data_IF_173197627408
#
_entry.id   IF_173197627408
#
_cell.length_a   1.000
_cell.length_b   1.000
_cell.length_c   1.000
_cell.angle_alpha   90.00
_cell.angle_beta   90.00
_cell.angle_gamma   90.00
#
_symmetry.space_group_name_H-M   'P 1'
#
loop_
_entity.id
_entity.type
_entity.pdbx_description
1 polymer ?
#
# COMPACT_ATOMS: atom_id res chain seq x y z
N UNK A 1 -15.23 -2.92 -0.50
CA UNK A 1 -15.39 -3.84 -1.47
C UNK A 1 -13.60 -4.42 -1.38
N UNK A 2 -13.74 -5.20 -2.25
CA UNK A 2 -12.44 -6.28 -2.66
C UNK A 2 -11.40 -5.65 -4.21
N UNK A 3 -10.92 -4.76 -4.07
CA UNK A 3 -10.15 -3.89 -5.23
C UNK A 3 -9.19 -4.81 -6.14
N UNK A 4 -8.56 -5.99 -5.43
CA UNK A 4 -7.64 -6.63 -6.32
C UNK A 4 -8.05 -8.08 -6.39
N UNK A 5 -7.55 -9.22 -7.21
CA UNK A 5 -7.76 -10.49 -6.90
C UNK A 5 -6.63 -11.41 -6.30
N UNK A 6 -6.91 -12.90 -5.45
CA UNK A 6 -5.79 -13.34 -5.47
C UNK A 6 -4.74 -13.79 -6.98
N UNK A 7 -5.39 -14.06 -7.60
CA UNK A 7 -4.40 -14.42 -9.01
C UNK A 7 -3.37 -12.79 -9.46
N UNK A 8 -4.56 -11.54 -9.06
CA UNK A 8 -3.03 -10.45 -9.27
C UNK A 8 -1.84 -10.62 -8.17
N UNK A 9 -2.09 -11.25 -7.02
CA UNK A 9 -1.24 -11.87 -6.04
C UNK A 9 -0.28 -12.61 -6.37
N UNK A 10 -0.94 -13.43 -6.91
CA UNK A 10 0.06 -14.45 -7.79
C UNK A 10 1.04 -13.79 -8.94
N UNK A 11 0.63 -12.98 -9.05
CA UNK A 11 1.24 -12.47 -10.37
C UNK A 11 2.00 -11.24 -9.83
N UNK A 12 2.32 -10.84 -8.64
CA UNK A 12 3.23 -10.28 -7.63
C UNK A 12 3.86 -11.05 -7.10
N UNK A 13 4.05 -12.24 -6.81
CA UNK A 13 4.94 -12.95 -5.78
C UNK A 13 5.66 -13.86 -7.15
N UNK A 14 5.01 -14.06 -8.52
CA UNK A 14 5.56 -14.54 -9.76
C UNK A 14 5.50 -16.35 -8.88
N UNK A 15 4.97 -16.44 -8.11
CA UNK A 15 4.60 -18.36 -7.58
C UNK A 15 3.21 -17.99 -7.19
N UNK A 16 2.68 -19.63 -7.10
CA UNK A 16 1.28 -19.86 -6.45
C UNK A 16 1.53 -19.70 -4.97
N UNK A 17 0.55 -19.37 -4.84
CA UNK A 17 0.64 -19.14 -3.14
C UNK A 17 0.57 -20.71 -2.38
N UNK A 18 1.22 -20.75 -0.83
CA UNK A 18 1.08 -21.67 -0.07
C UNK A 18 -0.24 -21.95 0.40
N UNK A 19 -0.38 -23.13 1.09
CA UNK A 19 -1.83 -23.28 2.31
C UNK A 19 -2.13 -22.20 3.11
N UNK A 20 -0.83 -22.15 3.44
CA UNK A 20 -1.46 -20.65 4.38
C UNK A 20 -1.13 -19.43 3.81
N UNK A 21 -0.43 -19.15 3.10
CA UNK A 21 -1.12 -18.40 2.12
C UNK A 21 -2.34 -17.97 1.73
N UNK A 22 -2.65 -18.85 1.15
CA UNK A 22 -4.23 -19.20 0.52
C UNK A 22 -5.37 -19.35 1.57
N UNK A 23 -5.40 -19.46 3.03
CA UNK A 23 -5.93 -19.57 4.19
C UNK A 23 -6.05 -18.16 4.64
N UNK A 24 -4.92 -16.71 4.10
CA UNK A 24 -5.00 -15.44 4.68
C UNK A 24 -4.78 -14.33 3.52
N UNK A 25 -5.26 -14.67 2.35
CA UNK A 25 -4.95 -13.64 1.36
C UNK A 25 -6.24 -12.90 1.32
N UNK A 26 -6.87 -13.56 1.46
CA UNK A 26 -8.56 -12.86 1.50
C UNK A 26 -8.71 -11.38 2.41
N UNK A 27 -8.70 -12.00 3.55
CA UNK A 27 -8.42 -11.17 4.31
C UNK A 27 -7.61 -9.66 4.60
N UNK A 28 -6.53 -9.79 3.93
CA UNK A 28 -5.04 -9.46 3.81
C UNK A 28 -5.36 -7.99 2.23
N UNK A 29 -6.47 -8.81 1.46
CA UNK A 29 -7.06 -8.28 0.66
C UNK A 29 -8.26 -7.14 0.79
N UNK A 30 -9.16 -7.40 1.62
CA UNK A 30 -9.83 -7.13 2.56
C UNK A 30 -9.27 -5.61 2.96
N UNK A 31 -8.71 -5.96 3.84
CA UNK A 31 -7.60 -4.70 4.48
C UNK A 31 -7.51 -4.02 3.66
N UNK A 32 -6.57 -4.71 2.43
CA UNK A 32 -5.89 -3.81 1.96
C UNK A 32 -6.74 -2.64 0.79
N UNK A 33 -7.72 -3.50 0.89
CA UNK A 33 -9.03 -2.30 0.10
C UNK A 33 -9.61 -1.46 0.85
N UNK A 34 -9.43 -1.56 1.83
CA UNK A 34 -10.00 -0.36 3.23
C UNK A 34 -9.76 0.59 3.40
N UNK A 35 -8.08 -0.04 3.58
CA UNK A 35 -7.08 1.01 3.35
C UNK A 35 -7.04 1.95 2.10
N UNK A 36 -7.01 1.29 0.67
CA UNK A 36 -6.71 2.09 -0.30
C UNK A 36 -8.12 2.91 -0.64
N UNK A 37 -9.21 2.24 0.12
CA UNK A 37 -10.78 3.42 -0.41
C UNK A 37 -10.66 4.64 0.50
N UNK A 38 -9.89 3.80 1.63
CA UNK A 38 -9.95 5.46 2.50
C UNK A 38 -8.73 6.61 2.50
N UNK A 39 -7.94 6.30 1.99
CA UNK A 39 -7.13 7.37 0.99
C UNK A 39 -7.47 7.52 -0.33
N UNK A 40 -7.86 6.91 -0.88
CA UNK A 40 -8.91 7.65 -2.73
C UNK A 40 -9.83 8.26 -2.36
N UNK A 41 -10.42 8.24 -0.76
CA UNK A 41 -11.86 8.65 -0.25
C UNK A 41 -13.21 8.42 -1.33
N UNK A 42 -13.01 7.02 -2.32
CA UNK A 42 -14.22 6.50 -2.98
C UNK A 42 -13.45 5.73 -3.07
N UNK A 43 -14.65 4.67 -4.26
CA UNK A 43 -14.50 3.28 -4.66
C UNK A 43 -14.44 3.74 -5.89
N UNK A 44 -13.29 3.77 -6.86
CA UNK A 44 -13.62 4.11 -8.17
C UNK A 44 -14.42 3.00 -9.37
N UNK A 45 -14.94 3.10 -10.07
CA UNK A 45 -15.82 2.36 -10.75
C UNK A 45 -15.73 2.38 -12.52
N UNK A 46 -14.88 1.42 -13.25
CA UNK A 46 -14.06 0.46 -13.25
C UNK A 46 -12.43 0.73 -12.37
N UNK A 47 -12.49 -0.58 -11.50
CA UNK A 47 -10.93 0.42 -10.61
C UNK A 47 -10.36 -0.27 -11.74
N UNK A 48 -9.15 0.70 -11.71
CA UNK A 48 -8.35 1.29 -12.34
C UNK A 48 -6.97 0.08 -12.29
N UNK A 49 -6.26 -0.25 -13.14
CA UNK A 49 -4.98 -1.54 -12.96
C UNK A 49 -4.12 -1.02 -12.37
N UNK A 50 -3.81 0.79 -12.28
CA UNK A 50 -2.82 1.14 -11.32
C UNK A 50 -3.24 0.73 -9.48
N UNK A 51 -4.74 0.79 -9.12
CA UNK A 51 -4.78 0.80 -7.72
C UNK A 51 -5.29 -0.98 -7.34
N UNK A 52 -5.22 -1.81 -8.48
CA UNK A 52 -5.30 -2.94 -8.40
C UNK A 52 -3.83 -3.25 -8.19
N UNK A 53 -2.68 -2.98 -9.11
CA UNK A 53 -1.28 -3.21 -8.98
C UNK A 53 -0.85 -2.91 -7.15
N UNK A 54 -1.32 -1.42 -6.61
CA UNK A 54 -1.11 -1.53 -5.39
C UNK A 54 -1.77 -1.87 -4.26
N UNK A 55 -3.08 -2.47 -4.37
CA UNK A 55 -3.61 -3.62 -2.97
C UNK A 55 -3.06 -4.89 -3.57
N UNK A 56 -2.58 -5.41 -4.67
CA UNK A 56 -1.94 -7.15 -4.52
C UNK A 56 -0.48 -6.47 -4.39
N UNK A 57 0.16 -5.65 -4.64
CA UNK A 57 1.49 -5.12 -4.02
C UNK A 57 1.76 -5.24 -2.47
N UNK A 58 0.25 -4.30 -1.99
CA UNK A 58 0.63 -4.03 -0.26
C UNK A 58 0.26 -5.71 0.30
N UNK A 59 -0.52 -6.82 -0.21
CA UNK A 59 -0.95 -7.97 0.03
C UNK A 59 0.21 -9.13 0.00
N UNK A 60 1.35 -8.74 -1.44
CA UNK A 60 2.38 -9.51 -1.49
C UNK A 60 3.54 -9.32 -0.63
N UNK A 61 3.82 -8.13 -0.19
CA UNK A 61 4.60 -7.84 0.61
C UNK A 61 4.67 -7.85 1.91
N UNK A 62 3.40 -7.92 2.32
CA UNK A 62 3.12 -8.97 3.91
C UNK A 62 3.62 -10.63 3.49
N UNK A 63 2.72 -10.94 2.60
CA UNK A 63 2.95 -12.92 2.37
C UNK A 63 4.78 -12.99 2.36
N UNK A 64 5.35 -11.70 1.71
CA UNK A 64 6.95 -12.32 1.49
C UNK A 64 7.46 -12.26 3.14
N UNK A 65 7.03 -11.15 3.55
CA UNK A 65 8.11 -10.53 4.81
C UNK A 65 7.40 -11.64 5.98
N UNK A 66 6.46 -12.12 6.37
CA UNK A 66 5.75 -12.84 7.38
C UNK A 66 6.92 -13.84 7.27
N UNK A 67 7.32 -14.61 5.95
CA UNK A 67 8.48 -15.24 5.77
C UNK A 67 10.26 -15.19 6.60
N UNK A 68 10.08 -13.88 6.66
CA UNK A 68 11.67 -13.31 6.84
C UNK A 68 11.72 -12.28 8.37
N UNK A 69 12.13 -12.90 9.50
CA UNK A 69 12.13 -11.98 10.44
C UNK A 69 13.63 -11.13 10.34
N UNK A 70 13.55 -10.11 10.64
CA UNK A 70 12.38 -9.42 12.03
C UNK A 70 11.80 -8.12 10.83
N UNK A 71 11.07 -7.74 10.40
CA UNK A 71 10.01 -6.87 10.35
C UNK A 71 10.87 -6.05 9.15
N UNK A 72 10.41 -5.47 7.70
CA UNK A 72 10.57 -4.65 7.08
C UNK A 72 10.03 -3.49 7.24
N UNK A 73 10.57 -2.52 8.48
CA UNK A 73 10.67 -0.90 8.78
C UNK A 73 11.21 -0.27 8.60
N UNK A 74 12.40 -0.52 7.86
CA UNK A 74 13.62 1.13 7.31
C UNK A 74 12.75 1.84 6.73
N UNK A 75 12.72 2.90 6.97
CA UNK A 75 11.66 3.98 6.50
C UNK A 75 13.04 5.40 5.84
N UNK A 76 14.09 5.07 6.34
CA UNK A 76 15.42 5.84 5.77
C UNK A 76 16.64 5.51 6.28
N UNK A 77 17.46 4.96 5.34
CA UNK A 77 18.85 5.18 5.82
C UNK A 77 19.63 6.29 5.61
N UNK A 78 19.99 6.95 6.67
CA UNK A 78 21.03 8.23 6.75
C UNK A 78 22.29 8.18 7.27
N UNK A 79 23.22 7.94 6.23
CA UNK A 79 24.79 7.77 7.09
C UNK A 79 25.43 9.04 6.27
N UNK A 80 26.49 9.15 7.14
CA UNK A 80 27.39 10.64 7.66
C UNK A 80 28.46 9.86 7.90
N UNK A 81 29.59 10.57 8.04
CA UNK A 81 30.79 10.51 8.47
C UNK A 81 31.83 11.72 9.62
N UNK A 82 32.13 11.50 10.67
CA UNK A 82 32.20 10.11 11.58
C UNK A 82 31.23 9.99 13.11
N UNK A 83 31.83 8.92 14.17
CA UNK A 83 31.52 7.83 14.45
C UNK A 83 29.70 7.36 15.11
N UNK A 84 29.33 6.90 13.49
CA UNK A 84 27.77 6.62 13.82
C UNK A 84 26.85 6.64 15.03
N UNK A 85 26.00 7.16 15.13
CA UNK A 85 24.67 6.41 15.44
C UNK A 85 24.25 6.51 14.06
N UNK A 86 23.66 5.17 14.06
CA UNK A 86 22.41 4.61 12.87
C UNK A 86 21.44 5.07 12.75
N UNK A 87 20.47 5.90 12.68
CA UNK A 87 19.30 5.82 13.32
C UNK A 87 18.05 5.67 12.29
N UNK A 88 17.93 5.13 12.54
CA UNK A 88 16.56 3.11 11.89
C UNK A 88 15.15 3.82 11.95
N UNK A 89 14.62 4.77 11.31
CA UNK A 89 13.34 5.33 11.65
C UNK A 89 12.78 4.08 11.03
N UNK A 90 12.14 3.69 12.07
CA UNK A 90 10.70 2.73 11.82
C UNK A 90 9.30 3.60 11.80
N UNK A 91 8.87 2.87 10.45
CA UNK A 91 7.43 3.06 10.32
C UNK A 91 6.55 2.27 11.42
N UNK A 92 5.84 3.03 11.95
CA UNK A 92 5.44 2.08 13.54
C UNK A 92 4.26 1.51 12.83
N UNK A 93 3.33 1.37 11.29
CA UNK A 93 2.67 0.47 10.60
C UNK A 93 3.06 -1.01 10.18
N UNK A 94 4.75 -1.28 10.11
CA UNK A 94 5.32 -2.20 9.54
C UNK A 94 5.30 -3.18 10.47
N UNK A 95 5.24 -3.00 12.35
CA UNK A 95 5.47 -3.25 13.12
C UNK A 95 3.97 -4.42 13.75
N UNK A 96 2.59 -3.99 12.87
CA UNK A 96 1.78 -4.31 13.13
C UNK A 96 1.47 -5.95 12.52
N UNK A 97 1.70 -5.91 11.67
CA UNK A 97 1.72 -7.23 11.09
C UNK A 97 0.77 -7.55 10.02
N UNK A 98 0.03 -6.45 9.75
CA UNK A 98 -0.93 -5.98 8.34
C UNK A 98 -0.27 -5.30 7.46
N UNK A 99 -1.29 -5.10 6.47
CA UNK A 99 -1.30 -4.29 5.03
C UNK A 99 -0.73 -3.13 5.67
N UNK A 100 -0.07 -2.08 4.86
CA UNK A 100 1.06 -0.94 4.60
C UNK A 100 0.66 0.46 3.45
N UNK A 101 0.56 1.27 3.63
CA UNK A 101 1.07 1.74 2.47
C UNK A 101 1.99 2.66 2.32
N UNK A 102 2.89 2.54 1.38
CA UNK A 102 4.30 3.19 1.60
C UNK A 102 4.06 4.43 0.49
N UNK A 103 4.97 5.45 0.89
CA UNK A 103 5.09 6.13 -0.08
C UNK A 103 5.39 6.43 -1.72
N UNK A 104 5.71 5.55 -2.02
CA UNK A 104 5.39 4.77 -3.39
C UNK A 104 4.10 4.63 -4.23
N UNK A 105 3.06 3.77 -3.11
CA UNK A 105 2.20 3.47 -3.25
C UNK A 105 0.72 4.84 -3.27
N UNK A 106 1.41 5.71 -1.94
CA UNK A 106 0.78 6.99 -1.87
C UNK A 106 0.86 7.78 -3.07
N UNK A 107 1.88 7.70 -4.09
CA UNK A 107 2.37 8.21 -5.08
C UNK A 107 1.49 7.85 -6.43
N UNK A 108 1.49 6.25 -6.55
CA UNK A 108 0.79 6.23 -7.12
C UNK A 108 -0.73 5.82 -7.16
N UNK A 109 -1.14 5.82 -6.56
CA UNK A 109 -2.51 5.97 -6.03
C UNK A 109 -2.82 7.92 -6.42
N UNK A 110 -1.97 8.82 -5.79
CA UNK A 110 -2.29 10.24 -6.06
C UNK A 110 -3.13 10.88 -7.01
N UNK A 111 -3.33 10.07 -8.39
CA UNK A 111 -4.30 10.90 -9.73
C UNK A 111 -5.34 10.38 -9.54
N UNK A 112 -5.83 9.27 -8.83
CA UNK A 112 -6.81 8.27 -8.58
C UNK A 112 -7.89 8.72 -7.40
N UNK A 113 -7.61 9.29 -6.63
CA UNK A 113 -8.35 9.93 -4.98
C UNK A 113 -9.39 11.24 -5.79
N UNK A 114 -10.59 10.84 -5.08
CA UNK A 114 -11.75 11.77 -5.26
C UNK A 114 -11.42 13.31 -4.06
N UNK A 115 -10.23 13.26 -3.52
CA UNK A 115 -10.44 14.38 -2.53
C UNK A 115 -10.31 15.49 -3.31
N UNK A 116 -11.39 16.31 -2.74
CA UNK A 116 -11.90 17.93 -2.97
C UNK A 116 -11.15 18.62 -4.19
N UNK A 117 -11.38 18.47 -5.69
CA UNK A 117 -11.02 18.93 -7.10
C UNK A 117 -10.75 20.12 -6.67
N UNK A 118 -10.00 21.61 -6.02
CA UNK A 118 -10.39 22.99 -5.86
C UNK A 118 -10.71 23.64 -7.09
N UNK A 119 -11.32 23.96 -7.03
CA UNK A 119 -12.28 24.76 -8.21
C UNK A 119 -11.87 26.16 -8.07
N UNK A 120 -11.36 26.85 -8.72
CA UNK A 120 -11.58 28.49 -8.74
C UNK A 120 -12.79 28.85 -9.36
N UNK A 121 -13.66 29.08 -8.27
CA UNK A 121 -14.53 30.36 -9.44
C UNK A 121 -14.43 31.55 -9.43
N UNK A 122 -14.60 31.78 -10.37
CA UNK A 122 -14.44 32.90 -10.66
C UNK A 122 -14.97 34.33 -10.27
N UNK A 123 -14.57 35.27 -9.13
CA UNK A 123 -15.55 36.18 -8.97
C UNK A 123 -15.47 37.41 -9.67
N UNK A 124 -16.51 37.09 -10.73
CA UNK A 124 -16.67 38.42 -11.82
C UNK A 124 -17.31 39.25 -10.40
N UNK A 125 -16.93 40.26 -10.98
CA UNK A 125 -17.09 41.86 -10.13
C UNK A 125 -18.56 42.30 -10.31
N UNK A 126 -19.08 42.39 -9.38
CA UNK A 126 -20.74 43.61 -9.67
C UNK A 126 -19.78 44.77 -9.68
#
# INVERSE_FOLDING_TARGET
MVLASSADVVARLGRPLTTDETARVTGLLEEASVMVEGWLQCVPDPVPDAVKIVVSRMVARVLTTAGAGPGPGVTGMQGAMGPFQMNRTYSPDATSGGVWLTRQDKTMLRPYGCRGKAGNVGTSKW
#
